data_IF_766869312256
#
_entry.id   IF_766869312256
#
_cell.length_a   1.000
_cell.length_b   1.000
_cell.length_c   1.000
_cell.angle_alpha   90.00
_cell.angle_beta   90.00
_cell.angle_gamma   90.00
#
_symmetry.space_group_name_H-M   'P 1'
#
loop_
_entity.id
_entity.type
_entity.pdbx_description
1 polymer ?
#
# COMPACT_ATOMS: atom_id res chain seq x y z
N UNK A 1 15.92 -13.95 -5.53
CA UNK A 1 15.94 -12.64 -4.93
C UNK A 1 15.93 -11.42 -6.23
N UNK A 2 14.89 -11.05 -5.92
CA UNK A 2 13.81 -9.48 -6.61
C UNK A 2 14.53 -8.49 -6.18
N UNK A 3 15.15 -7.43 -6.59
CA UNK A 3 15.07 -6.59 -6.39
C UNK A 3 14.31 -5.42 -7.16
N UNK A 4 13.83 -4.38 -5.93
CA UNK A 4 12.85 -3.72 -6.74
C UNK A 4 13.54 -2.40 -5.93
N UNK A 5 13.02 -0.94 -6.48
CA UNK A 5 13.26 0.63 -5.81
C UNK A 5 12.08 0.76 -4.96
N UNK A 6 12.48 1.45 -4.43
CA UNK A 6 11.43 2.31 -3.91
C UNK A 6 11.74 3.98 -3.28
N UNK A 7 10.76 4.67 -3.88
CA UNK A 7 11.00 6.16 -3.73
C UNK A 7 11.53 6.62 -2.40
N UNK A 8 12.19 7.50 -2.34
CA UNK A 8 12.84 8.35 -1.13
C UNK A 8 11.87 9.13 -0.83
N UNK A 9 11.68 9.12 0.63
CA UNK A 9 9.81 10.12 1.16
C UNK A 9 10.82 10.93 1.64
N UNK A 10 12.07 11.52 1.19
CA UNK A 10 12.80 12.90 1.50
C UNK A 10 11.60 14.05 1.74
N UNK A 11 11.85 14.82 2.43
CA UNK A 11 10.90 15.88 2.42
C UNK A 11 11.01 17.33 2.40
N UNK A 12 12.58 17.18 2.41
CA UNK A 12 13.90 18.09 2.38
C UNK A 12 14.88 18.52 0.77
N UNK A 13 13.89 17.39 0.36
CA UNK A 13 14.22 17.60 -1.46
C UNK A 13 13.74 17.84 -2.26
N UNK A 14 13.72 18.51 -3.80
CA UNK A 14 13.04 18.65 -4.91
C UNK A 14 12.25 17.54 -5.19
N UNK A 15 10.68 17.96 -4.99
CA UNK A 15 9.74 17.08 -5.06
C UNK A 15 9.72 15.84 -6.60
N UNK A 16 10.07 16.77 -7.49
CA UNK A 16 10.63 16.34 -8.85
C UNK A 16 11.79 15.02 -8.97
N UNK A 17 12.80 14.92 -7.61
CA UNK A 17 13.34 13.70 -8.12
C UNK A 17 12.55 12.54 -7.95
N UNK A 18 11.67 12.51 -7.56
CA UNK A 18 10.50 11.39 -7.68
C UNK A 18 10.63 10.69 -9.32
N UNK A 19 10.37 11.88 -10.13
CA UNK A 19 9.96 11.23 -11.55
C UNK A 19 11.39 10.56 -12.01
N UNK A 20 12.63 11.66 -11.73
CA UNK A 20 14.25 10.84 -12.47
C UNK A 20 14.45 9.61 -11.78
N UNK A 21 14.44 9.24 -10.38
CA UNK A 21 14.21 8.19 -9.53
C UNK A 21 13.36 6.89 -10.56
N UNK A 22 12.35 7.08 -10.78
CA UNK A 22 11.56 6.33 -11.01
C UNK A 22 11.80 6.20 -12.81
N UNK A 23 12.23 7.00 -14.10
CA UNK A 23 12.80 6.70 -14.82
C UNK A 23 13.88 6.14 -15.17
N UNK A 24 15.06 6.36 -14.09
CA UNK A 24 16.64 5.89 -13.91
C UNK A 24 15.71 4.35 -13.60
N UNK A 25 15.45 3.95 -12.37
CA UNK A 25 14.83 2.44 -12.37
C UNK A 25 13.96 1.86 -13.57
N UNK A 26 13.30 2.79 -14.25
CA UNK A 26 12.59 1.84 -15.53
C UNK A 26 13.67 1.82 -16.78
N UNK A 27 14.52 2.43 -16.66
CA UNK A 27 15.92 2.16 -17.63
C UNK A 27 16.60 0.95 -17.15
N UNK A 28 16.91 0.95 -16.01
CA UNK A 28 17.89 0.01 -15.11
C UNK A 28 17.20 -1.35 -15.00
N UNK A 29 16.35 -1.55 -15.80
CA UNK A 29 15.72 -3.08 -15.82
C UNK A 29 14.69 -3.29 -14.19
N UNK A 30 14.67 -2.62 -13.41
CA UNK A 30 13.99 -2.62 -12.14
C UNK A 30 12.64 -3.13 -12.49
N UNK A 31 11.84 -3.64 -11.56
CA UNK A 31 10.81 -4.42 -12.55
C UNK A 31 9.26 -3.93 -11.51
N UNK A 32 9.87 -3.76 -10.40
CA UNK A 32 8.56 -2.69 -9.36
C UNK A 32 9.33 -1.50 -9.02
N UNK A 33 7.85 -0.49 -8.80
CA UNK A 33 8.89 0.70 -8.14
C UNK A 33 7.51 0.86 -6.31
N UNK A 34 8.28 1.16 -5.95
CA UNK A 34 7.48 1.66 -4.22
C UNK A 34 7.51 3.05 -4.13
N UNK A 35 6.01 3.27 -4.54
CA UNK A 35 5.61 4.79 -4.30
C UNK A 35 4.71 4.90 -2.67
N UNK A 36 5.54 5.54 -1.67
CA UNK A 36 5.08 5.70 -0.19
C UNK A 36 4.39 6.84 -0.39
N UNK A 37 3.59 7.24 0.74
CA UNK A 37 2.39 8.71 1.10
C UNK A 37 3.14 9.41 2.14
N UNK A 38 3.50 10.33 1.69
CA UNK A 38 3.83 11.19 3.32
C UNK A 38 3.82 12.78 2.73
N UNK A 39 4.06 13.67 3.76
CA UNK A 39 3.76 15.48 3.25
C UNK A 39 4.34 15.97 1.85
N UNK A 40 5.08 15.37 0.59
CA UNK A 40 5.16 15.71 -0.29
C UNK A 40 4.33 15.42 -1.07
N UNK A 41 3.88 14.22 -1.78
CA UNK A 41 2.68 13.83 -2.96
C UNK A 41 1.95 13.00 -2.47
N UNK A 42 0.93 13.27 -3.06
CA UNK A 42 -0.42 12.17 -2.78
C UNK A 42 0.28 10.96 -3.89
N UNK A 43 0.33 9.39 -3.13
CA UNK A 43 0.48 8.85 -3.97
C UNK A 43 0.43 8.47 -5.35
N UNK A 44 -0.79 8.63 -5.53
CA UNK A 44 -1.50 7.87 -6.78
C UNK A 44 -1.66 9.48 -7.54
N UNK A 45 -1.63 10.16 -7.64
CA UNK A 45 -1.31 11.37 -8.46
C UNK A 45 0.29 11.26 -9.26
N UNK A 46 0.95 11.44 -8.26
CA UNK A 46 2.23 10.84 -8.43
C UNK A 46 2.73 9.73 -9.12
N UNK A 47 1.99 8.44 -9.27
CA UNK A 47 1.66 7.25 -9.51
C UNK A 47 1.66 7.56 -10.90
N UNK A 48 0.13 8.40 -11.28
CA UNK A 48 -0.03 8.42 -12.83
C UNK A 48 1.36 9.28 -13.76
N UNK A 49 1.78 10.43 -12.67
CA UNK A 49 2.78 10.88 -13.44
C UNK A 49 3.95 10.19 -14.25
N UNK A 50 4.42 8.98 -13.15
CA UNK A 50 5.57 8.10 -13.10
C UNK A 50 4.96 7.18 -14.19
N UNK A 51 3.62 6.99 -14.25
CA UNK A 51 3.31 5.83 -15.00
C UNK A 51 3.14 6.00 -16.47
N UNK A 52 2.59 7.46 -16.81
CA UNK A 52 2.95 8.23 -18.38
C UNK A 52 4.20 8.20 -18.71
N UNK A 53 5.20 8.53 -17.70
CA UNK A 53 6.68 8.82 -18.07
C UNK A 53 7.22 7.54 -18.02
N UNK A 54 7.13 6.34 -17.63
CA UNK A 54 7.85 4.77 -17.57
C UNK A 54 7.08 4.47 -18.67
N UNK A 55 7.88 2.97 -19.12
CA UNK A 55 7.67 2.04 -20.24
C UNK A 55 7.07 0.70 -19.43
N UNK A 56 8.11 0.33 -18.67
CA UNK A 56 7.64 -1.17 -18.26
C UNK A 56 7.91 -1.74 -16.45
N UNK A 57 7.86 -0.66 -15.83
CA UNK A 57 8.16 -0.58 -14.33
C UNK A 57 6.49 -0.76 -13.64
N UNK A 58 6.32 -1.90 -13.14
CA UNK A 58 5.14 -2.04 -12.16
C UNK A 58 4.93 -0.62 -10.95
N UNK A 59 3.90 -0.29 -10.35
CA UNK A 59 3.73 0.72 -9.40
C UNK A 59 3.04 -0.14 -8.30
N UNK A 60 4.26 0.16 -7.07
CA UNK A 60 3.56 -0.19 -5.58
C UNK A 60 3.13 0.61 -5.12
N UNK A 61 1.83 0.72 -4.47
CA UNK A 61 1.57 2.26 -3.39
C UNK A 61 0.98 1.83 -1.77
N UNK A 62 2.07 2.63 -1.42
CA UNK A 62 1.93 2.48 0.02
C UNK A 62 3.62 2.11 1.07
N UNK A 63 3.32 1.73 2.16
CA UNK A 63 1.94 1.33 2.10
C UNK A 63 1.16 2.76 3.42
N UNK A 64 -0.02 2.71 2.69
CA UNK A 64 -1.15 3.24 2.77
C UNK A 64 -1.80 3.43 4.31
N UNK A 65 -1.93 4.68 5.12
CA UNK A 65 -2.26 4.41 6.36
C UNK A 65 -4.00 4.04 6.62
N UNK A 66 -4.27 3.43 7.01
CA UNK A 66 -5.74 2.32 6.76
C UNK A 66 -6.96 3.56 7.38
N UNK A 67 -6.47 4.24 8.30
CA UNK A 67 -7.31 5.03 9.05
C UNK A 67 -7.03 6.75 8.76
N UNK A 68 -6.32 6.57 7.35
CA UNK A 68 -6.65 8.04 6.83
C UNK A 68 -6.90 7.84 5.65
N UNK A 69 -6.68 6.75 4.58
CA UNK A 69 -7.36 6.26 3.58
C UNK A 69 -8.80 5.84 3.70
N UNK A 70 -10.01 5.35 3.13
CA UNK A 70 -10.79 4.24 3.10
C UNK A 70 -10.46 3.19 2.34
N UNK A 71 -11.15 2.33 2.34
CA UNK A 71 -10.75 1.01 1.22
C UNK A 71 -11.21 1.48 -0.26
N UNK A 72 -12.54 2.58 -0.23
CA UNK A 72 -13.13 2.56 -1.35
C UNK A 72 -12.02 4.11 -2.33
N UNK A 73 -11.17 4.95 -1.80
CA UNK A 73 -10.56 5.66 -2.17
C UNK A 73 -8.97 4.55 -2.50
N UNK A 74 -8.39 3.61 -1.96
CA UNK A 74 -7.47 3.13 -2.18
C UNK A 74 -7.69 2.58 -3.69
N UNK A 75 -8.96 1.48 -3.34
CA UNK A 75 -9.17 0.57 -4.50
C UNK A 75 -9.09 1.70 -5.56
N UNK A 76 -10.21 2.91 -5.72
CA UNK A 76 -9.88 3.86 -6.90
C UNK A 76 -8.83 4.77 -7.54
N UNK A 77 -7.90 4.74 -6.46
CA UNK A 77 -6.96 5.47 -6.85
C UNK A 77 -5.64 4.37 -7.50
N UNK A 78 -5.60 3.03 -7.11
CA UNK A 78 -4.98 1.98 -7.94
C UNK A 78 -5.65 1.77 -8.85
N UNK A 79 -6.75 1.71 -8.90
CA UNK A 79 -7.23 1.39 -10.33
C UNK A 79 -7.49 2.88 -11.22
N UNK A 80 -7.84 3.75 -10.90
CA UNK A 80 -7.38 5.04 -12.00
C UNK A 80 -5.65 5.10 -12.33
N UNK A 81 -4.67 4.86 -11.47
CA UNK A 81 -3.14 4.57 -12.13
C UNK A 81 -3.56 3.62 -12.88
N UNK A 82 -4.05 2.28 -13.07
CA UNK A 82 -3.50 1.50 -13.47
C UNK A 82 -4.57 1.80 -14.92
N UNK A 83 -5.54 2.25 -15.08
CA UNK A 83 -6.70 2.50 -16.06
C UNK A 83 -5.77 3.40 -17.04
N UNK A 84 -5.58 4.56 -16.28
CA UNK A 84 -4.47 5.82 -16.95
C UNK A 84 -3.38 5.43 -17.61
N UNK A 85 -2.56 4.96 -16.96
CA UNK A 85 -1.26 3.99 -17.66
C UNK A 85 -0.88 2.75 -18.08
N UNK A 86 -2.08 2.31 -18.07
CA UNK A 86 -1.66 0.66 -18.71
C UNK A 86 -0.88 -0.25 -17.26
N UNK A 87 -0.28 0.37 -16.62
CA UNK A 87 0.89 -0.47 -15.59
C UNK A 87 0.19 -1.20 -14.53
N UNK A 88 0.81 -2.23 -14.52
CA UNK A 88 0.48 -3.29 -13.62
C UNK A 88 0.71 -2.57 -11.71
N UNK A 89 -0.21 -2.69 -11.38
CA UNK A 89 -0.45 -1.70 -9.70
C UNK A 89 -0.22 -3.19 -8.90
N UNK A 90 0.38 -2.36 -7.24
CA UNK A 90 0.10 -3.14 -6.36
C UNK A 90 -0.22 -2.23 -5.47
N UNK A 91 -0.63 -2.59 -4.02
CA UNK A 91 -1.38 -1.90 -2.99
C UNK A 91 -0.26 -2.39 -1.33
N UNK A 92 -0.38 -1.44 -0.55
CA UNK A 92 0.65 -1.92 0.84
C UNK A 92 -0.17 -0.72 1.55
N UNK A 93 -0.85 -1.57 2.71
CA UNK A 93 -1.88 -0.85 3.92
C UNK A 93 -0.65 -1.20 4.96
N UNK A 94 -1.14 0.17 5.99
CA UNK A 94 -0.36 -0.16 6.56
C UNK A 94 -0.87 1.13 8.08
N UNK A 95 -0.57 0.25 9.79
CA UNK A 95 -1.35 1.67 10.65
C UNK A 95 -0.79 2.79 10.91
N UNK A 96 0.41 3.08 10.06
CA UNK A 96 1.25 4.23 10.12
C UNK A 96 0.99 4.77 12.01
N UNK A 97 2.15 6.23 12.21
CA UNK A 97 2.27 6.35 13.62
C UNK A 97 1.50 7.46 13.98
N UNK A 98 1.51 7.50 15.14
CA UNK A 98 0.82 8.85 15.94
C UNK A 98 0.93 10.13 15.44
N UNK A 99 1.90 10.79 15.11
CA UNK A 99 2.31 11.87 14.33
C UNK A 99 1.53 11.73 13.00
N UNK A 100 1.70 11.15 12.34
CA UNK A 100 0.61 11.06 11.11
C UNK A 100 -0.31 11.21 11.43
N UNK A 101 -1.11 10.15 11.88
CA UNK A 101 -2.59 9.83 12.15
C UNK A 101 -3.22 10.65 13.19
N UNK A 102 -2.62 10.80 14.32
CA UNK A 102 -3.30 11.77 15.39
C UNK A 102 -3.06 13.27 15.23
N UNK A 103 -1.88 13.42 14.77
CA UNK A 103 -0.99 14.89 14.84
C UNK A 103 -1.30 15.22 13.22
N UNK A 104 -1.57 14.70 12.29
CA UNK A 104 -1.90 15.43 11.04
C UNK A 104 -3.01 15.49 10.44
N UNK A 105 -3.60 14.21 11.03
CA UNK A 105 -5.22 14.01 10.59
C UNK A 105 -6.25 14.31 11.58
N UNK A 106 -5.79 14.10 13.01
CA UNK A 106 -6.72 14.24 13.98
C UNK A 106 -7.33 13.33 13.62
N UNK A 107 -7.31 11.80 13.51
CA UNK A 107 -7.89 10.42 13.28
C UNK A 107 -7.01 9.26 14.69
N UNK A 108 -8.17 8.85 15.29
CA UNK A 108 -7.68 7.29 15.99
C UNK A 108 -6.92 6.44 15.45
N UNK A 109 -6.00 6.01 16.51
CA UNK A 109 -5.34 5.05 16.45
C UNK A 109 -5.51 3.70 17.18
N UNK A 110 -7.09 4.16 17.82
CA UNK A 110 -7.44 2.77 18.37
C UNK A 110 -8.02 1.55 17.39
N UNK A 111 -7.46 0.21 18.20
CA UNK A 111 -8.07 -0.98 17.45
C UNK A 111 -7.52 -0.80 15.98
N UNK A 112 -6.23 -0.24 15.90
CA UNK A 112 -5.10 -0.01 14.42
C UNK A 112 -5.45 -1.43 13.69
N UNK A 113 -5.01 -2.15 14.70
CA UNK A 113 -4.70 -4.38 13.79
C UNK A 113 -6.12 -4.12 13.11
N UNK A 114 -7.05 -3.97 13.69
CA UNK A 114 -8.59 -4.73 13.20
C UNK A 114 -9.08 -3.97 12.45
N UNK A 115 -8.50 -1.91 11.87
CA UNK A 115 -8.62 -1.66 10.73
C UNK A 115 -7.84 -1.34 10.00
N UNK A 116 -7.50 -2.24 10.32
CA UNK A 116 -6.11 -3.12 9.07
C UNK A 116 -6.64 -4.24 8.69
N UNK A 117 -7.02 -5.38 8.99
CA UNK A 117 -7.90 -6.09 9.13
C UNK A 117 -8.65 -6.18 8.07
N UNK A 118 -9.94 -5.26 8.35
CA UNK A 118 -11.21 -5.14 7.78
C UNK A 118 -10.99 -4.18 6.66
N UNK A 119 -9.89 -3.39 6.88
CA UNK A 119 -9.31 -2.58 5.30
C UNK A 119 -9.15 -3.20 4.36
N UNK A 120 -8.33 -4.35 4.94
CA UNK A 120 -7.56 -5.71 4.02
C UNK A 120 -8.75 -6.49 3.23
N UNK A 121 -9.63 -6.67 4.03
CA UNK A 121 -11.14 -7.20 2.92
C UNK A 121 -11.64 -6.45 2.55
N UNK A 122 -11.95 -5.65 2.80
CA UNK A 122 -12.89 -4.67 1.82
C UNK A 122 -11.84 -4.16 0.64
N UNK A 123 -10.99 -3.66 1.00
CA UNK A 123 -9.77 -3.60 -0.32
C UNK A 123 -9.38 -4.26 -1.46
N UNK A 124 -9.64 -6.28 -0.67
CA UNK A 124 -9.33 -6.77 -1.86
C UNK A 124 -10.78 -7.10 -2.59
N UNK A 125 -11.93 -7.17 -1.82
CA UNK A 125 -13.22 -7.51 -2.51
C UNK A 125 -13.42 -6.23 -3.86
N UNK A 126 -12.87 -4.89 -3.58
CA UNK A 126 -12.83 -4.01 -4.45
C UNK A 126 -11.81 -4.02 -5.79
N UNK A 127 -10.45 -4.44 -5.83
CA UNK A 127 -9.40 -4.66 -6.40
C UNK A 127 -9.53 -6.12 -6.84
N UNK A 128 -10.39 -7.21 -6.56
CA UNK A 128 -11.09 -8.27 -7.36
C UNK A 128 -12.57 -8.22 -8.53
N UNK A 129 -12.14 -6.64 -8.24
CA UNK A 129 -14.28 -6.62 -8.70
C UNK A 129 -15.08 -6.63 -7.86
N UNK A 130 -15.20 -7.23 -7.08
CA UNK A 130 -16.51 -7.34 -6.31
C UNK A 130 -16.96 -5.90 -5.55
N UNK A 131 -18.42 -5.84 -4.96
CA UNK A 131 -18.95 -5.26 -4.12
C UNK A 131 -18.30 -4.81 -2.71
N UNK A 132 -18.40 -4.06 -2.09
CA UNK A 132 -17.36 -4.13 -0.66
C UNK A 132 -18.69 -4.49 0.07
N UNK A 133 -18.55 -5.43 0.85
CA UNK A 133 -19.25 -5.78 2.10
C UNK A 133 -18.67 -6.13 3.08
N UNK A 134 -18.39 -5.44 3.96
CA UNK A 134 -17.65 -5.45 5.30
C UNK A 134 -18.49 -4.56 6.44
N UNK A 135 -18.91 -5.06 7.16
CA UNK A 135 -19.52 -4.54 8.41
C UNK A 135 -18.96 -4.55 9.80
N UNK A 136 -17.68 -3.70 9.78
CA UNK A 136 -16.55 -4.00 10.28
C UNK A 136 -16.79 -3.08 12.00
N UNK A 137 -15.94 -3.40 12.82
CA UNK A 137 -15.85 -2.52 14.09
C UNK A 137 -15.36 -1.12 14.46
N UNK A 138 -14.64 -0.80 13.21
CA UNK A 138 -13.76 0.41 12.74
C UNK A 138 -13.83 0.75 11.42
N UNK A 139 -13.68 -0.35 10.71
CA UNK A 139 -13.87 0.39 9.02
C UNK A 139 -15.43 -0.41 8.45
N UNK A 140 -16.18 0.32 8.11
CA UNK A 140 -17.59 -0.01 7.35
C UNK A 140 -17.46 0.09 5.53
N UNK A 141 -17.98 -0.63 4.81
CA UNK A 141 -17.97 -0.43 3.54
C UNK A 141 -19.00 -1.47 2.89
N UNK A 142 -20.40 -0.93 2.61
CA UNK A 142 -21.56 -1.81 2.02
C UNK A 142 -21.81 -0.89 0.54
N UNK A 143 -22.03 -1.52 -0.29
CA UNK A 143 -22.70 -0.86 -1.54
C UNK A 143 -21.00 -0.62 -2.93
N UNK A 144 -20.22 0.04 -2.35
CA UNK A 144 -18.92 0.47 -3.47
C UNK A 144 -18.66 -0.69 -4.05
N UNK A 145 -18.66 -0.28 -5.67
CA UNK A 145 -17.75 -1.16 -6.94
C UNK A 145 -17.10 -0.03 -7.81
N UNK A 146 -16.23 -0.93 -7.63
CA UNK A 146 -15.19 0.17 -8.99
C UNK A 146 -15.91 -0.09 -10.46
N UNK A 147 -15.93 1.12 -10.88
CA UNK A 147 -16.56 0.97 -12.30
C UNK A 147 -15.53 0.90 -13.43
N UNK A 148 -14.27 0.96 -13.30
CA UNK A 148 -13.30 0.79 -13.81
C UNK A 148 -13.08 -0.73 -13.60
N UNK A 149 -12.03 -1.55 -14.96
CA UNK A 149 -11.71 -2.93 -14.56
C UNK A 149 -10.94 -3.24 -13.24
N UNK A 150 -11.41 -4.26 -12.47
CA UNK A 150 -10.46 -4.56 -11.55
C UNK A 150 -9.21 -4.60 -12.38
N UNK A 151 -8.09 -3.93 -11.09
CA UNK A 151 -7.03 -3.81 -11.61
C UNK A 151 -6.33 -5.40 -11.08
N UNK A 152 -6.64 -6.19 -10.39
CA UNK A 152 -6.15 -7.55 -9.39
C UNK A 152 -5.16 -7.48 -9.26
N UNK A 153 -4.90 -6.19 -8.01
CA UNK A 153 -3.09 -5.79 -7.50
C UNK A 153 -3.02 -6.83 -6.81
N UNK A 154 -2.15 -7.04 -5.93
CA UNK A 154 -1.44 -7.66 -4.99
C UNK A 154 -1.73 -7.10 -3.65
N UNK A 155 -2.40 -7.14 -2.93
CA UNK A 155 -2.61 -6.09 -1.60
C UNK A 155 -1.59 -7.16 -0.54
N UNK A 156 -0.22 -5.86 0.02
CA UNK A 156 0.50 -6.23 0.78
C UNK A 156 0.78 -5.26 2.40
N UNK A 157 0.90 -6.21 2.91
CA UNK A 157 0.65 -6.07 4.64
C UNK A 157 2.00 -5.42 5.23
N UNK A 158 1.97 -4.16 5.72
CA UNK A 158 3.03 -3.78 6.64
C UNK A 158 3.07 -4.04 8.22
N UNK A 159 3.63 -5.19 8.56
CA UNK A 159 3.36 -5.88 9.61
C UNK A 159 4.96 -5.37 10.73
N UNK A 160 4.09 -4.87 11.91
CA UNK A 160 5.29 -4.74 12.72
C UNK A 160 4.33 -5.49 14.35
N UNK A 161 5.02 -6.30 14.65
CA UNK A 161 4.14 -7.20 15.46
C UNK A 161 3.12 -8.05 15.24
N UNK A 162 2.45 -9.18 16.65
CA UNK A 162 1.89 -10.34 16.34
C UNK A 162 0.57 -10.07 15.95
N UNK A 163 0.00 -8.58 16.28
CA UNK A 163 -1.53 -8.37 15.35
C UNK A 163 -1.41 -8.40 14.00
N UNK A 164 -0.50 -7.34 13.54
CA UNK A 164 -0.01 -6.99 12.69
C UNK A 164 0.35 -8.56 11.15
N UNK A 165 1.17 -9.46 11.90
CA UNK A 165 1.53 -10.38 11.47
C UNK A 165 0.31 -11.10 11.46
N UNK A 166 -0.72 -11.54 12.32
CA UNK A 166 -1.99 -12.18 11.82
C UNK A 166 -2.67 -11.46 10.87
N UNK A 167 -2.97 -10.26 10.75
CA UNK A 167 -3.46 -9.82 9.30
C UNK A 167 -2.60 -10.05 8.27
N UNK A 168 -1.70 -9.94 8.57
CA UNK A 168 -0.74 -10.28 7.10
C UNK A 168 -0.89 -11.83 6.71
N UNK A 169 -0.81 -12.49 7.54
CA UNK A 169 -0.70 -13.96 6.90
C UNK A 169 -2.16 -14.29 6.38
N UNK A 170 -3.39 -13.99 6.98
CA UNK A 170 -4.86 -14.11 7.13
C UNK A 170 -5.12 -13.68 5.64
N UNK A 171 -5.03 -12.56 5.18
CA UNK A 171 -5.56 -11.68 4.17
C UNK A 171 -4.33 -10.89 3.32
N UNK A 172 -3.05 -11.11 3.25
CA UNK A 172 -2.34 -10.07 2.47
C UNK A 172 -1.61 -11.47 1.29
N UNK A 173 -1.47 -10.98 0.05
CA UNK A 173 -0.38 -11.73 -0.40
C UNK A 173 0.70 -11.70 -0.46
N UNK A 174 1.64 -10.71 0.09
CA UNK A 174 2.77 -10.19 0.91
C UNK A 174 3.01 -9.48 2.12
N UNK A 175 4.08 -9.82 3.10
CA UNK A 175 4.61 -9.12 3.92
C UNK A 175 5.76 -8.04 3.78
N UNK A 176 5.10 -6.94 3.70
CA UNK A 176 6.76 -5.74 4.23
C UNK A 176 7.20 -5.52 5.48
N UNK A 177 7.98 -5.24 5.55
CA UNK A 177 8.83 -4.30 6.93
C UNK A 177 9.86 -3.32 6.24
N UNK A 178 10.36 -2.45 7.05
CA UNK A 178 11.26 -1.38 6.69
C UNK A 178 11.66 -0.57 8.23
N UNK A 179 13.27 -0.58 7.13
CA UNK A 179 14.39 -0.11 8.33
C UNK A 179 14.57 -0.98 9.55
N UNK A 180 14.65 -2.12 9.52
CA UNK A 180 14.51 -3.36 10.40
C UNK A 180 15.88 -4.21 10.17
N UNK A 181 17.20 -4.63 10.86
CA UNK A 181 17.70 -5.56 11.26
C UNK A 181 17.70 -6.65 10.42
N UNK A 182 18.52 -7.19 9.94
CA UNK A 182 18.73 -8.41 9.43
C UNK A 182 17.58 -9.48 10.29
N UNK A 183 18.07 -9.69 11.80
CA UNK A 183 17.53 -10.41 12.97
C UNK A 183 15.94 -10.17 13.30
N UNK A 184 15.89 -8.59 13.38
CA UNK A 184 14.51 -8.34 13.09
C UNK A 184 13.52 -8.94 12.68
N UNK A 185 13.97 -8.71 11.12
CA UNK A 185 13.54 -9.26 10.12
C UNK A 185 13.12 -10.31 10.20
N UNK A 186 14.29 -11.60 10.19
CA UNK A 186 14.18 -12.84 10.87
C UNK A 186 13.38 -13.31 11.25
N UNK A 187 13.11 -12.61 12.51
CA UNK A 187 11.75 -12.32 13.27
C UNK A 187 10.79 -12.05 13.44
N UNK A 188 10.31 -11.42 12.68
CA UNK A 188 9.01 -11.41 12.02
C UNK A 188 8.76 -12.45 10.62
N UNK A 189 9.52 -12.78 10.36
CA UNK A 189 9.15 -13.81 9.19
C UNK A 189 8.92 -15.04 9.74
N UNK A 190 9.69 -15.42 11.07
CA UNK A 190 8.69 -16.37 11.78
C UNK A 190 7.97 -16.45 12.42
N UNK A 191 7.35 -15.03 12.88
CA UNK A 191 5.93 -15.10 13.77
C UNK A 191 5.05 -14.93 12.14
N UNK A 192 5.41 -14.03 11.10
CA UNK A 192 4.71 -14.41 9.66
C UNK A 192 4.07 -15.89 9.75
N UNK A 193 4.71 -16.93 9.45
CA UNK A 193 5.24 -18.14 9.01
C UNK A 193 4.33 -19.29 10.55
N UNK A 194 4.71 -18.67 11.65
CA UNK A 194 3.50 -19.17 12.34
C UNK A 194 2.29 -18.95 12.48
N UNK A 195 1.72 -17.63 12.29
CA UNK A 195 0.23 -17.14 12.56
C UNK A 195 -0.27 -17.56 10.62
N UNK A 196 0.40 -18.44 10.16
CA UNK A 196 -0.17 -18.95 8.80
C UNK A 196 -0.53 -20.28 8.89
N UNK A 197 0.07 -21.26 10.13
CA UNK A 197 -0.51 -22.18 9.91
C UNK A 197 -1.75 -22.41 10.96
#
# INVERSE_FOLDING_TARGET
MRLSVSLGLWQDRPPSEALDTARAADAAGYPELWIGEMATWDAFALGTAIGAATSRISLTFGPLAVTVRDPATIAMGVASVAALTGRETGVALGTSSDVVVRGWHGRSRDRSATALAESAVAVRQLLTGEKSDVDGQVVGSRGYRLRLPAPKSPLTIAAFGPRALDVAARHADRMVVNLVSPAAAASLVRGLRAAAD
#
